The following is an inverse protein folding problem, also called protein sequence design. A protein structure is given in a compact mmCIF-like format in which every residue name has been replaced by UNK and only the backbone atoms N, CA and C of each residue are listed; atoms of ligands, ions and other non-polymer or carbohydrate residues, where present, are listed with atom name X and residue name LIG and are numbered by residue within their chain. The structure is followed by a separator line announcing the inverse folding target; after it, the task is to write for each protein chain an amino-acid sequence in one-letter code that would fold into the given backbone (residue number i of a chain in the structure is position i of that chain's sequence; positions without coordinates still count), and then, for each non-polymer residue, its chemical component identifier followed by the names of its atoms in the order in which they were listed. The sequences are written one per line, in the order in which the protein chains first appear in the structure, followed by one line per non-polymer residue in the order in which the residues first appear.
data_IF_437883378320
#
_entry.id   IF_437883378320
#
_cell.length_a   1.000
_cell.length_b   1.000
_cell.length_c   1.000
_cell.angle_alpha   90.00
_cell.angle_beta   90.00
_cell.angle_gamma   90.00
#
_symmetry.space_group_name_H-M   'P 1'
#
loop_
_entity.id
_entity.type
_entity.pdbx_description
1 polymer ?
#
# COMPACT_ATOMS: atom_id res chain seq x y z
N UNK A 1 -4.75 -23.61 -9.92
CA UNK A 1 -5.22 -23.10 -9.20
C UNK A 1 -4.05 -21.67 -9.60
N UNK A 2 -4.48 -20.80 -10.35
CA UNK A 2 -3.63 -20.09 -10.71
C UNK A 2 -4.16 -18.96 -9.48
N UNK A 3 -3.48 -18.62 -8.48
CA UNK A 3 -3.69 -17.46 -7.60
C UNK A 3 -3.11 -15.90 -8.37
N UNK A 4 -4.43 -15.45 -9.12
CA UNK A 4 -3.92 -14.22 -10.09
C UNK A 4 -2.96 -13.11 -8.58
N UNK A 5 -1.85 -13.09 -8.98
CA UNK A 5 -1.45 -11.92 -8.00
C UNK A 5 -1.69 -11.06 -7.88
N UNK A 6 -2.38 -10.37 -6.98
CA UNK A 6 -2.88 -9.04 -6.38
C UNK A 6 -1.75 -8.12 -7.38
N UNK A 7 -2.59 -6.90 -8.31
CA UNK A 7 -1.96 -5.81 -8.89
C UNK A 7 -1.37 -5.19 -7.71
N UNK A 8 -0.26 -4.89 -7.48
CA UNK A 8 0.42 -4.08 -6.17
C UNK A 8 0.86 -2.63 -7.38
N UNK A 9 0.76 -1.71 -6.77
CA UNK A 9 1.72 -0.64 -7.00
C UNK A 9 2.76 -0.10 -6.39
N UNK A 10 3.86 0.32 -6.64
CA UNK A 10 4.73 0.55 -5.77
C UNK A 10 5.08 2.12 -5.90
N UNK A 11 5.18 3.01 -4.46
CA UNK A 11 5.43 4.12 -4.25
C UNK A 11 6.44 4.53 -3.40
N UNK A 12 7.56 5.19 -3.83
CA UNK A 12 8.82 5.55 -2.66
C UNK A 12 8.95 6.94 -2.38
N UNK A 13 9.17 7.23 -1.24
CA UNK A 13 9.37 8.54 -0.43
C UNK A 13 9.84 8.98 0.72
N UNK A 14 11.04 9.18 0.17
CA UNK A 14 12.07 9.74 1.64
C UNK A 14 12.92 8.23 2.55
N UNK A 15 13.07 7.48 1.42
CA UNK A 15 13.63 5.54 1.87
C UNK A 15 12.65 5.45 2.60
N UNK A 16 11.33 5.15 2.09
CA UNK A 16 9.91 4.47 2.58
C UNK A 16 9.27 3.56 1.44
N UNK A 17 9.19 2.38 1.31
CA UNK A 17 8.40 1.91 0.01
C UNK A 17 6.58 1.90 0.55
N UNK A 18 5.68 2.90 0.01
CA UNK A 18 4.07 2.33 0.22
C UNK A 18 3.85 1.29 -1.17
N UNK A 19 2.96 0.38 -0.46
CA UNK A 19 2.83 -0.65 -1.51
C UNK A 19 1.12 -0.50 -1.28
N UNK A 20 0.43 -0.32 -2.55
CA UNK A 20 -1.01 -0.22 -2.70
C UNK A 20 -1.62 -1.66 -3.69
N UNK A 21 -2.69 -1.95 -3.01
CA UNK A 21 -3.36 -2.95 -3.13
C UNK A 21 -4.52 -3.08 -3.28
N UNK A 22 -5.21 -3.40 -5.02
CA UNK A 22 -6.83 -2.66 -5.34
C UNK A 22 -7.39 -4.12 -4.57
N UNK A 23 -7.37 -4.94 -4.30
CA UNK A 23 -8.17 -5.95 -3.56
C UNK A 23 -8.83 -4.92 -2.19
N UNK A 24 -10.20 -5.40 -2.26
CA UNK A 24 -10.95 -5.19 -1.30
C UNK A 24 -11.14 -6.06 0.31
N UNK A 25 -10.54 -5.46 1.13
CA UNK A 25 -10.31 -6.51 2.43
C UNK A 25 -10.35 -6.40 3.37
N UNK A 26 -10.72 -6.65 4.51
CA UNK A 26 -11.27 -6.06 5.70
C UNK A 26 -10.17 -5.64 6.58
N UNK A 27 -10.34 -4.79 7.70
CA UNK A 27 -8.83 -3.96 8.07
C UNK A 27 -7.68 -5.29 8.66
N UNK A 28 -8.39 -6.45 9.40
CA UNK A 28 -7.47 -7.66 9.97
C UNK A 28 -6.45 -8.24 8.94
N UNK A 29 -7.38 -8.49 7.22
CA UNK A 29 -6.57 -8.95 5.97
C UNK A 29 -5.53 -8.12 5.72
N UNK A 30 -5.68 -6.84 5.93
CA UNK A 30 -5.29 -5.93 5.04
C UNK A 30 -4.13 -6.06 5.97
N UNK A 31 -3.92 -6.39 7.53
CA UNK A 31 -2.92 -6.65 8.22
C UNK A 31 -2.07 -7.46 7.78
N UNK A 32 -2.28 -8.87 7.35
CA UNK A 32 -1.88 -9.58 7.80
C UNK A 32 -1.31 -10.06 6.45
N UNK A 33 -1.89 -9.33 5.08
CA UNK A 33 -1.40 -8.98 3.55
C UNK A 33 -0.03 -8.58 4.26
N UNK A 34 -0.23 -7.03 4.88
CA UNK A 34 1.19 -6.16 4.89
C UNK A 34 2.47 -7.19 4.96
N UNK A 35 2.02 -8.19 6.32
CA UNK A 35 2.75 -8.42 6.97
C UNK A 35 3.73 -9.90 6.04
N UNK A 36 2.66 -10.05 5.14
CA UNK A 36 3.28 -11.52 3.67
C UNK A 36 4.37 -10.55 3.13
N UNK A 37 4.47 -9.26 3.22
CA UNK A 37 5.23 -8.30 2.20
C UNK A 37 6.64 -7.69 3.07
N UNK A 38 6.80 -8.51 4.09
CA UNK A 38 7.42 -8.29 4.90
C UNK A 38 7.53 -6.24 5.61
N UNK A 39 6.31 -5.80 5.76
CA UNK A 39 5.73 -4.81 5.73
C UNK A 39 4.81 -4.95 6.65
N UNK A 40 4.26 -3.05 6.86
CA UNK A 40 2.87 -2.90 8.12
C UNK A 40 1.82 -2.03 7.29
N UNK A 41 0.75 -2.01 7.92
CA UNK A 41 0.06 -0.78 7.55
C UNK A 41 0.91 0.15 7.55
N UNK A 42 0.65 1.61 6.23
CA UNK A 42 1.08 2.50 6.58
C UNK A 42 0.82 3.01 7.50
N UNK A 43 1.66 4.36 7.68
CA UNK A 43 1.66 4.98 8.85
C UNK A 43 2.19 6.69 8.30
N UNK A 44 1.22 7.69 8.30
CA UNK A 44 1.27 8.84 8.09
C UNK A 44 1.32 9.51 8.75
N UNK A 45 2.02 9.85 9.68
CA UNK A 45 2.16 10.54 11.14
C UNK A 45 2.80 12.06 11.08
N UNK A 46 3.19 12.24 9.12
CA UNK A 46 3.67 13.47 9.05
C UNK A 46 3.02 14.21 7.86
N UNK A 47 3.14 15.29 7.52
CA UNK A 47 2.21 16.01 6.66
C UNK A 47 2.16 15.45 5.24
N UNK A 48 3.97 15.61 4.90
CA UNK A 48 4.68 15.33 4.11
C UNK A 48 4.36 13.54 3.67
N UNK A 49 4.19 12.85 4.23
CA UNK A 49 3.72 11.09 4.03
C UNK A 49 2.41 11.22 3.70
N UNK A 50 1.64 11.76 4.53
CA UNK A 50 -0.02 12.30 4.17
C UNK A 50 -0.57 12.41 3.01
N UNK A 51 0.44 13.52 2.47
CA UNK A 51 0.24 14.31 1.14
C UNK A 51 1.09 13.38 -0.07
N UNK A 52 1.90 13.08 0.04
CA UNK A 52 3.12 12.10 -0.90
C UNK A 52 2.07 10.96 -1.22
N UNK A 53 1.66 10.38 -0.54
CA UNK A 53 0.78 8.95 -0.71
C UNK A 53 -0.51 9.52 -0.71
N UNK A 54 -1.24 10.76 -0.57
CA UNK A 54 -2.37 10.97 -1.36
C UNK A 54 -2.79 11.12 -2.63
N UNK A 55 -1.32 11.91 -3.09
CA UNK A 55 -1.10 12.03 -4.60
C UNK A 55 -0.87 11.31 -5.19
N UNK A 56 0.14 10.29 -4.20
CA UNK A 56 0.70 8.72 -5.68
C UNK A 56 -0.55 8.17 -5.70
N UNK A 57 -1.67 8.01 -4.89
CA UNK A 57 -2.96 6.86 -5.14
C UNK A 57 -3.99 7.83 -5.57
N UNK A 58 -3.98 9.23 -6.20
CA UNK A 58 -4.79 9.85 -6.62
C UNK A 58 -4.27 9.56 -8.46
N UNK A 59 -3.05 9.61 -8.74
CA UNK A 59 -2.83 9.56 -9.79
C UNK A 59 -2.77 7.99 -10.16
N UNK A 60 -2.89 7.02 -9.23
CA UNK A 60 -2.61 5.82 -9.50
C UNK A 60 -4.08 4.98 -10.13
N UNK A 61 -3.67 4.06 -10.74
CA UNK A 61 -4.90 3.19 -11.52
C UNK A 61 -5.53 1.93 -11.18
N UNK A 62 -5.55 2.24 -9.47
CA UNK A 62 -5.79 0.97 -8.86
C UNK A 62 -7.04 1.20 -7.90
#
# INVERSE_FOLDING_TARGET
REERQPVVESYHLNGMQYLFFSQRVTWEEARMLCKSYNSRLALLDTMEKALGVAKSIAESNI
#
